data_IF_360712390608
#
_entry.id   IF_360712390608
#
_cell.length_a   1.000
_cell.length_b   1.000
_cell.length_c   1.000
_cell.angle_alpha   90.00
_cell.angle_beta   90.00
_cell.angle_gamma   90.00
#
_symmetry.space_group_name_H-M   'P 1'
#
loop_
_entity.id
_entity.type
_entity.pdbx_description
1 polymer ?
#
# COMPACT_ATOMS: atom_id res chain seq x y z
N UNK A 1 28.38 11.79 57.82
CA UNK A 1 27.37 12.42 57.04
C UNK A 1 27.72 12.33 55.42
N UNK A 2 27.20 11.47 54.76
CA UNK A 2 27.34 11.04 53.23
C UNK A 2 26.56 11.76 52.18
N UNK A 3 26.83 12.62 51.55
CA UNK A 3 25.99 13.79 50.39
C UNK A 3 25.81 13.01 49.43
N UNK A 4 24.89 12.39 48.99
CA UNK A 4 24.17 11.89 47.88
C UNK A 4 24.43 12.68 47.10
N UNK A 5 24.68 12.64 46.10
CA UNK A 5 24.65 12.60 44.36
C UNK A 5 23.67 12.58 43.61
N UNK A 6 23.04 13.65 42.67
CA UNK A 6 21.82 13.66 42.22
C UNK A 6 22.54 12.46 40.93
N UNK A 7 21.56 11.33 40.93
CA UNK A 7 21.80 10.57 39.32
C UNK A 7 20.91 11.99 38.30
N UNK A 8 21.65 12.10 37.43
CA UNK A 8 20.86 12.33 35.97
C UNK A 8 20.41 11.19 35.07
N UNK A 9 19.21 10.93 35.52
CA UNK A 9 18.76 9.54 34.51
C UNK A 9 18.44 10.98 33.21
N UNK A 10 18.90 10.13 32.35
CA UNK A 10 19.18 10.54 30.78
C UNK A 10 17.59 9.90 29.91
N UNK A 11 16.81 10.72 29.42
CA UNK A 11 15.80 10.85 28.49
C UNK A 11 15.35 9.88 27.54
N UNK A 12 15.87 8.36 27.62
CA UNK A 12 15.98 8.08 25.97
C UNK A 12 14.97 8.14 25.13
N UNK A 13 14.48 9.27 24.65
CA UNK A 13 13.58 9.39 24.12
C UNK A 13 14.15 7.87 22.30
N UNK A 14 13.39 6.96 22.38
CA UNK A 14 13.61 5.68 21.78
C UNK A 14 12.47 6.28 20.59
N UNK A 15 12.79 7.31 18.99
CA UNK A 15 12.38 7.44 18.22
C UNK A 15 12.55 5.76 17.49
N UNK A 16 11.21 5.55 17.65
CA UNK A 16 10.55 4.71 16.85
C UNK A 16 10.19 5.02 15.60
N UNK A 17 11.18 4.73 14.53
CA UNK A 17 11.06 5.05 13.25
C UNK A 17 9.54 4.96 12.77
N UNK A 18 8.76 5.89 11.87
CA UNK A 18 7.44 5.19 11.49
C UNK A 18 7.73 4.48 10.08
N UNK A 19 7.89 3.30 10.42
CA UNK A 19 8.38 1.91 8.85
C UNK A 19 6.98 2.24 8.08
N UNK A 20 6.81 3.55 7.17
CA UNK A 20 5.54 3.16 6.20
C UNK A 20 6.00 1.97 4.76
N UNK A 21 5.62 1.36 5.51
CA UNK A 21 5.57 -0.24 4.69
C UNK A 21 5.40 0.56 3.43
N UNK A 22 6.14 0.46 2.25
CA UNK A 22 6.07 0.70 1.18
C UNK A 22 5.77 -0.11 0.36
N UNK A 23 4.39 -0.48 0.21
CA UNK A 23 3.51 -1.46 -0.30
C UNK A 23 3.73 -2.24 -1.59
N UNK A 24 4.15 -1.42 -2.74
CA UNK A 24 5.14 -1.45 -3.29
C UNK A 24 6.29 -2.08 -4.07
N UNK A 25 6.99 -2.37 -2.92
CA UNK A 25 8.40 -2.38 -2.77
C UNK A 25 8.22 -4.31 -1.57
N UNK A 26 8.08 -4.97 -2.55
CA UNK A 26 8.58 -6.38 -1.68
C UNK A 26 10.20 -6.76 -1.82
N UNK A 27 10.79 -6.85 -0.34
CA UNK A 27 11.93 -7.46 -0.20
C UNK A 27 11.70 -8.46 -0.23
N UNK A 28 12.56 -9.57 -0.80
CA UNK A 28 12.60 -10.80 -1.17
C UNK A 28 13.32 -11.47 0.24
N UNK A 29 13.45 -12.46 1.03
CA UNK A 29 14.44 -13.14 1.94
C UNK A 29 15.89 -12.64 1.92
N UNK A 30 16.45 -12.16 0.39
CA UNK A 30 18.09 -12.26 0.17
C UNK A 30 18.34 -10.35 0.01
N UNK A 31 17.15 -9.48 0.50
CA UNK A 31 17.23 -8.53 0.85
C UNK A 31 17.12 -7.56 -0.52
N UNK A 32 16.51 -8.41 -1.36
CA UNK A 32 16.45 -7.85 -2.84
C UNK A 32 15.22 -7.39 -3.02
N UNK A 33 14.99 -6.21 -3.67
CA UNK A 33 13.55 -5.32 -3.58
C UNK A 33 13.06 -5.79 -5.51
N UNK A 34 11.84 -6.44 -5.41
CA UNK A 34 11.62 -6.81 -6.33
C UNK A 34 9.94 -6.33 -6.71
N UNK A 35 10.18 -5.74 -7.32
CA UNK A 35 8.50 -5.45 -8.34
C UNK A 35 7.65 -6.56 -8.70
N UNK A 36 6.69 -7.02 -8.08
CA UNK A 36 5.91 -8.39 -8.02
C UNK A 36 4.72 -8.33 -9.29
N UNK A 37 4.43 -6.86 -9.92
CA UNK A 37 3.77 -6.72 -11.19
C UNK A 37 4.01 -6.36 -12.52
N UNK A 38 3.45 -6.57 -13.42
CA UNK A 38 4.40 -6.56 -14.77
C UNK A 38 4.41 -4.87 -15.09
N UNK A 39 5.17 -4.82 -15.98
CA UNK A 39 5.42 -3.20 -16.22
C UNK A 39 4.54 -2.23 -17.27
N UNK A 40 3.69 -3.57 -17.66
CA UNK A 40 2.33 -2.78 -18.42
C UNK A 40 1.14 -1.87 -17.51
N UNK A 41 1.30 -2.00 -15.92
CA UNK A 41 0.25 -2.01 -15.11
C UNK A 41 1.16 -1.20 -13.55
N UNK A 42 2.22 -1.72 -12.92
CA UNK A 42 2.36 -1.13 -11.67
C UNK A 42 4.21 -1.07 -11.35
N UNK A 43 4.97 -1.55 -12.38
CA UNK A 43 6.21 -1.28 -12.14
C UNK A 43 6.75 -0.34 -11.55
N UNK A 44 7.49 -0.43 -9.76
CA UNK A 44 7.94 0.79 -9.68
C UNK A 44 6.95 1.58 -8.96
N UNK A 45 5.67 2.25 -9.42
CA UNK A 45 4.83 2.78 -9.37
C UNK A 45 3.23 2.64 -9.32
N UNK A 46 2.80 3.38 -8.50
CA UNK A 46 1.05 3.46 -8.53
C UNK A 46 0.34 2.50 -8.41
N UNK A 47 1.26 0.76 -7.35
CA UNK A 47 0.60 0.21 -6.32
C UNK A 47 0.09 0.45 -5.55
N UNK A 48 -1.16 0.01 -4.97
CA UNK A 48 -2.23 0.62 -3.71
C UNK A 48 -2.74 -0.64 -3.15
N UNK A 49 -2.88 -0.89 -1.91
CA UNK A 49 -3.45 -1.98 -1.35
C UNK A 49 -4.79 -1.69 -1.16
N UNK A 50 -5.55 -2.48 -1.41
CA UNK A 50 -7.00 -1.80 -0.78
C UNK A 50 -7.48 -2.14 0.52
N UNK A 51 -7.83 -1.30 1.21
CA UNK A 51 -8.41 -1.29 2.71
C UNK A 51 -10.22 -2.05 3.03
N UNK A 52 -10.27 -1.40 2.26
CA UNK A 52 -11.98 -1.53 1.81
C UNK A 52 -12.95 -1.64 0.48
N UNK A 53 -13.67 -2.65 0.51
CA UNK A 53 -14.73 -3.03 -0.63
C UNK A 53 -16.07 -2.65 -0.41
N UNK A 54 -16.52 -1.36 -0.94
CA UNK A 54 -18.23 -1.50 -0.75
C UNK A 54 -18.75 -1.52 -2.26
N UNK A 55 -19.68 -2.61 -2.57
CA UNK A 55 -20.77 -1.95 -3.47
C UNK A 55 -21.67 -1.15 -3.21
N UNK A 56 -21.79 0.06 -4.27
CA UNK A 56 -22.69 0.60 -4.43
C UNK A 56 -22.93 0.87 -5.80
N UNK A 57 -24.41 1.16 -6.31
CA UNK A 57 -24.69 1.91 -7.61
C UNK A 57 -24.11 1.34 -8.74
N UNK A 58 -24.13 -0.55 -8.28
CA UNK A 58 -23.97 -1.55 -9.26
C UNK A 58 -21.98 -1.25 -9.58
N UNK A 59 -21.49 -0.35 -8.60
CA UNK A 59 -19.89 -0.40 -9.14
C UNK A 59 -19.06 -0.70 -7.39
N UNK A 60 -17.68 -1.05 -7.68
CA UNK A 60 -17.10 -1.29 -6.60
C UNK A 60 -16.32 0.06 -6.08
N UNK A 61 -16.87 0.25 -4.70
CA UNK A 61 -16.13 1.81 -4.48
C UNK A 61 -14.63 0.90 -3.24
N UNK A 62 -13.57 0.91 -3.99
CA UNK A 62 -12.28 0.58 -3.34
C UNK A 62 -11.65 1.62 -2.78
N UNK A 63 -11.32 1.67 -1.46
CA UNK A 63 -10.50 2.55 -0.38
C UNK A 63 -9.07 1.88 -0.33
N UNK A 64 -8.11 2.53 -0.49
CA UNK A 64 -7.02 2.33 -0.70
C UNK A 64 -6.57 2.81 0.38
N UNK A 65 -5.15 2.19 0.88
CA UNK A 65 -4.34 2.42 2.55
C UNK A 65 -3.68 3.74 2.30
N UNK A 66 -3.66 4.24 1.68
CA UNK A 66 -3.11 6.03 1.89
C UNK A 66 -4.56 6.54 1.65
N UNK A 67 -5.86 6.08 1.57
CA UNK A 67 -7.23 6.81 1.55
C UNK A 67 -7.89 7.23 0.26
N UNK A 68 -7.31 7.20 -0.89
CA UNK A 68 -7.82 7.45 -1.85
C UNK A 68 -9.09 6.10 -2.15
N UNK A 69 -10.34 7.17 -2.68
CA UNK A 69 -11.27 5.90 -2.78
C UNK A 69 -11.79 6.31 -4.20
N UNK A 70 -11.99 5.04 -5.30
CA UNK A 70 -11.76 4.98 -6.51
C UNK A 70 -13.25 4.07 -6.77
N UNK A 71 -14.11 4.16 -7.18
CA UNK A 71 -15.23 3.18 -8.18
C UNK A 71 -14.52 3.03 -9.09
N UNK A 72 -14.36 1.31 -9.04
CA UNK A 72 -14.18 0.25 -10.24
C UNK A 72 -15.16 -0.28 -10.67
N UNK A 73 -15.27 -0.59 -12.11
CA UNK A 73 -16.54 -1.31 -12.57
C UNK A 73 -16.15 -3.17 -11.74
N UNK A 74 -17.36 -3.35 -11.95
CA UNK A 74 -17.42 -5.25 -11.10
C UNK A 74 -16.87 -6.02 -12.18
N UNK A 75 -16.79 -5.95 -13.45
CA UNK A 75 -16.49 -6.47 -14.64
C UNK A 75 -14.78 -5.89 -15.45
N UNK A 76 -14.35 -5.02 -14.57
CA UNK A 76 -12.99 -4.56 -15.26
C UNK A 76 -11.99 -6.05 -14.90
N UNK A 77 -11.37 -6.55 -15.67
CA UNK A 77 -10.51 -7.55 -15.85
C UNK A 77 -9.38 -7.24 -14.61
N UNK A 78 -9.05 -8.72 -14.13
CA UNK A 78 -8.47 -8.78 -13.01
C UNK A 78 -7.42 -9.85 -13.07
N UNK A 79 -6.12 -9.66 -12.43
CA UNK A 79 -5.10 -10.33 -12.60
C UNK A 79 -5.00 -10.69 -11.18
N UNK A 80 -4.66 -12.12 -10.34
CA UNK A 80 -4.26 -12.48 -8.96
C UNK A 80 -2.84 -11.55 -8.71
N UNK A 81 -3.38 -11.53 -7.50
CA UNK A 81 -2.41 -10.54 -6.39
C UNK A 81 -1.48 -11.84 -5.73
N UNK A 82 -0.23 -11.11 -5.70
CA UNK A 82 1.13 -12.16 -4.82
C UNK A 82 0.90 -12.32 -3.66
N UNK A 83 0.34 -11.41 -3.09
CA UNK A 83 0.28 -11.07 -1.53
C UNK A 83 -1.19 -11.88 -0.68
N UNK A 84 -2.51 -11.56 -1.37
CA UNK A 84 -3.85 -12.13 -0.53
C UNK A 84 -4.33 -11.24 -0.70
N UNK A 85 -4.07 -10.10 -0.83
CA UNK A 85 -4.73 -8.57 -0.55
C UNK A 85 -4.62 -8.00 -2.08
N UNK A 86 -6.03 -7.23 -2.17
CA UNK A 86 -6.63 -6.30 -3.10
C UNK A 86 -5.71 -5.30 -3.64
N UNK A 87 -5.16 -4.77 -4.53
CA UNK A 87 -4.61 -3.87 -5.14
C UNK A 87 -4.89 -3.26 -6.72
N UNK A 88 -4.98 -1.63 -6.29
CA UNK A 88 -5.16 -0.90 -7.06
C UNK A 88 -4.31 -0.29 -7.81
N UNK A 89 -3.60 -0.55 -9.78
CA UNK A 89 -2.63 0.33 -10.19
C UNK A 89 -3.40 1.63 -10.53
N UNK A 90 -2.74 2.88 -9.73
CA UNK A 90 -3.71 4.14 -9.82
C UNK A 90 -2.76 4.95 -10.81
N UNK A 91 -3.00 5.41 -11.84
CA UNK A 91 -2.43 6.52 -12.57
C UNK A 91 -3.01 7.43 -12.93
N UNK A 92 -2.70 8.64 -13.18
CA UNK A 92 -3.36 9.91 -14.21
C UNK A 92 -3.22 9.98 -15.03
N UNK A 93 -4.16 10.38 -15.76
CA UNK A 93 -4.17 11.42 -17.57
C UNK A 93 -3.47 12.49 -17.10
N UNK A 94 -3.26 13.05 -18.90
CA UNK A 94 -2.96 14.44 -19.15
C UNK A 94 -3.18 15.59 -18.03
N UNK A 95 -4.54 14.87 -17.29
CA UNK A 95 -5.16 16.08 -16.55
C UNK A 95 -5.27 15.80 -15.72
N UNK A 96 -4.23 15.59 -14.86
CA UNK A 96 -3.86 14.77 -13.52
C UNK A 96 -5.21 13.72 -12.68
N UNK A 97 -6.30 13.48 -13.50
CA UNK A 97 -7.27 12.25 -13.24
C UNK A 97 -7.02 11.05 -12.88
N UNK A 98 -7.27 10.68 -11.66
CA UNK A 98 -6.82 9.32 -10.90
C UNK A 98 -7.65 8.71 -11.86
N UNK A 99 -7.21 7.45 -13.09
CA UNK A 99 -7.96 5.74 -12.82
C UNK A 99 -7.30 5.10 -13.01
N UNK A 100 -7.90 3.55 -12.82
CA UNK A 100 -7.58 2.57 -12.47
C UNK A 100 -7.14 1.81 -13.74
N UNK A 101 -5.66 1.60 -13.91
CA UNK A 101 -5.15 1.20 -14.92
C UNK A 101 -5.23 -0.84 -14.72
N UNK A 102 -4.99 -1.22 -13.73
CA UNK A 102 -4.93 -2.78 -13.39
C UNK A 102 -5.38 -2.79 -12.26
N UNK A 103 -6.42 -4.22 -11.66
CA UNK A 103 -6.66 -4.51 -10.78
C UNK A 103 -6.11 -5.55 -10.12
N UNK A 104 -5.55 -6.03 -9.05
CA UNK A 104 -5.16 -7.69 -8.64
C UNK A 104 -6.32 -7.73 -7.36
N UNK A 105 -6.69 -8.90 -7.62
CA UNK A 105 -7.61 -9.65 -6.44
C UNK A 105 -6.27 -10.93 -6.21
N UNK A 106 -7.51 -11.19 -4.65
CA UNK A 106 -7.00 -12.38 -3.85
C UNK A 106 -7.24 -13.88 -4.72
N UNK A 107 -6.14 -14.87 -4.64
CA UNK A 107 -6.60 -15.69 -5.37
C UNK A 107 -7.89 -16.43 -4.62
N UNK A 108 -8.42 -17.15 -5.59
CA UNK A 108 -9.54 -17.68 -4.73
C UNK A 108 -10.70 -16.58 -4.70
N UNK A 109 -10.87 -15.68 -4.87
CA UNK A 109 -11.93 -14.44 -4.66
C UNK A 109 -13.68 -14.18 -5.83
#
# INVERSE_FOLDING_TARGET
MARRLPALAFLACTLGGIATVRSHIHTDPDGQTVDWYPSDCCHDRDCRPVTRIETKFNMLWMTTSDGLTISVDPHQSRRPSRDNRWHLCVTSDDTDTPFVRCVFEPAGS
#
